data_IF_389446644990
#
_entry.id   IF_389446644990
#
_cell.length_a   1.000
_cell.length_b   1.000
_cell.length_c   1.000
_cell.angle_alpha   90.00
_cell.angle_beta   90.00
_cell.angle_gamma   90.00
#
_symmetry.space_group_name_H-M   'P 1'
#
loop_
_entity.id
_entity.type
_entity.pdbx_description
1 polymer ?
#
# COMPACT_ATOMS: atom_id res chain seq x y z
N UNK A 1 27.03 2.36 18.85
CA UNK A 1 26.02 3.47 19.04
C UNK A 1 24.94 3.23 18.58
N UNK A 2 23.74 3.38 19.22
CA UNK A 2 22.84 3.74 18.83
C UNK A 2 22.66 4.93 18.37
N UNK A 3 21.86 4.92 17.05
CA UNK A 3 21.49 6.26 15.96
C UNK A 3 21.28 7.22 17.08
N UNK A 4 21.36 8.38 16.51
CA UNK A 4 20.99 9.54 17.04
C UNK A 4 19.21 9.83 17.37
N UNK A 5 18.30 8.92 17.03
CA UNK A 5 17.65 9.08 16.73
C UNK A 5 16.38 7.92 17.12
N UNK A 6 15.39 7.36 18.01
CA UNK A 6 14.96 6.59 18.44
C UNK A 6 14.04 5.89 17.20
N UNK A 7 13.94 4.78 17.28
CA UNK A 7 12.98 4.14 15.92
C UNK A 7 11.78 2.90 16.79
N UNK A 8 10.67 2.88 16.17
CA UNK A 8 10.11 2.19 16.37
C UNK A 8 9.70 1.40 15.27
N UNK A 9 8.90 0.41 15.63
CA UNK A 9 8.09 -0.47 14.30
C UNK A 9 7.21 -0.82 14.69
N UNK A 10 6.37 -1.48 13.26
CA UNK A 10 5.24 -2.44 13.71
C UNK A 10 5.38 -3.16 12.38
N UNK A 11 5.10 -4.23 12.67
CA UNK A 11 4.89 -5.48 11.55
C UNK A 11 3.94 -6.47 11.40
N UNK A 12 3.42 -6.89 10.18
CA UNK A 12 2.09 -7.63 9.79
C UNK A 12 2.53 -9.17 9.76
N UNK A 13 1.17 -9.97 10.16
CA UNK A 13 1.44 -11.84 9.90
C UNK A 13 2.22 -12.18 8.78
N UNK A 14 2.85 -13.10 8.52
CA UNK A 14 3.21 -13.59 7.40
C UNK A 14 2.07 -13.26 6.44
N UNK A 15 2.19 -12.98 4.90
CA UNK A 15 0.60 -12.91 4.44
C UNK A 15 0.99 -13.42 3.20
N UNK A 16 0.09 -14.12 2.11
CA UNK A 16 0.53 -14.79 0.62
C UNK A 16 -0.30 -15.78 0.68
N UNK A 17 -1.12 -15.90 -0.27
CA UNK A 17 -1.87 -17.25 -1.07
C UNK A 17 -1.51 -18.65 -0.28
N UNK A 18 0.23 -18.76 -0.98
CA UNK A 18 0.80 -20.35 -1.01
C UNK A 18 1.05 -20.52 0.36
N UNK A 19 2.69 -21.67 0.40
CA UNK A 19 3.41 -21.74 1.36
C UNK A 19 4.77 -20.48 1.30
N UNK A 20 4.67 -19.61 0.19
CA UNK A 20 5.74 -18.38 0.09
C UNK A 20 4.65 -17.63 1.15
N UNK A 21 5.40 -16.68 2.13
CA UNK A 21 4.78 -15.89 2.56
C UNK A 21 5.39 -14.43 2.58
N UNK A 22 5.17 -13.39 2.83
CA UNK A 22 5.99 -12.04 3.00
C UNK A 22 5.10 -11.19 4.08
N UNK A 23 5.87 -10.23 4.86
CA UNK A 23 5.54 -9.38 5.92
C UNK A 23 5.62 -7.82 5.13
N UNK A 24 4.85 -6.78 5.76
CA UNK A 24 5.28 -5.46 5.83
C UNK A 24 5.59 -5.02 7.21
N UNK A 25 6.74 -3.98 6.95
CA UNK A 25 7.45 -4.16 7.96
C UNK A 25 7.67 -2.05 7.50
N UNK A 26 6.63 -1.68 8.59
CA UNK A 26 7.10 -0.34 9.26
C UNK A 26 8.19 0.07 10.03
N UNK A 27 8.88 0.99 9.96
CA UNK A 27 9.88 1.57 10.62
C UNK A 27 10.12 2.90 10.80
N UNK A 28 10.49 3.21 11.83
CA UNK A 28 9.12 4.74 11.80
C UNK A 28 10.23 5.70 13.10
N UNK A 29 10.64 6.54 12.94
CA UNK A 29 10.97 7.68 14.34
C UNK A 29 9.81 8.00 15.24
N UNK A 30 10.03 7.30 16.25
CA UNK A 30 9.16 7.85 17.03
C UNK A 30 9.03 9.17 18.10
N UNK A 31 9.94 9.42 17.79
CA UNK A 31 10.56 11.09 18.30
C UNK A 31 9.64 12.30 16.93
N UNK A 32 9.18 11.37 15.88
CA UNK A 32 8.31 12.38 14.75
C UNK A 32 7.13 11.63 14.72
N UNK A 33 7.11 10.50 14.38
CA UNK A 33 5.08 10.34 14.52
C UNK A 33 4.73 9.26 15.62
N UNK A 34 3.39 8.83 15.67
CA UNK A 34 2.60 7.76 16.47
C UNK A 34 2.33 6.87 15.85
N UNK A 35 1.96 5.64 15.60
CA UNK A 35 0.56 4.79 15.11
C UNK A 35 -0.50 4.82 16.08
N UNK A 36 -1.43 5.80 15.40
CA UNK A 36 -3.17 5.81 16.40
C UNK A 36 -3.95 4.46 16.32
N UNK A 37 -2.93 3.64 15.18
CA UNK A 37 -4.07 2.07 14.81
C UNK A 37 -3.44 1.36 13.65
N UNK A 38 -3.93 0.32 13.44
CA UNK A 38 -3.44 -0.58 12.54
C UNK A 38 -5.15 -1.59 12.09
N UNK A 39 -5.17 -2.09 11.03
CA UNK A 39 -5.56 -3.28 10.89
C UNK A 39 -5.72 -3.96 9.38
N UNK A 40 -6.40 -4.89 8.90
CA UNK A 40 -5.70 -5.51 8.00
C UNK A 40 -6.88 -5.38 6.98
N UNK A 41 -6.83 -5.02 5.84
CA UNK A 41 -7.77 -5.08 4.72
C UNK A 41 -8.45 -6.59 4.29
N UNK A 42 -9.80 -6.32 4.68
CA UNK A 42 -10.33 -7.90 4.79
C UNK A 42 -11.32 -8.00 3.29
N UNK A 43 -10.98 -8.49 2.17
CA UNK A 43 -11.92 -8.07 0.98
C UNK A 43 -12.97 -9.53 0.58
N UNK A 44 -12.89 -10.00 2.29
CA UNK A 44 -13.73 -10.99 2.59
C UNK A 44 -12.94 -12.70 2.08
N UNK A 45 -14.47 -13.51 1.84
CA UNK A 45 -13.82 -14.77 2.27
C UNK A 45 -13.01 -15.72 1.10
N UNK A 46 -11.62 -15.66 1.71
CA UNK A 46 -10.53 -16.44 1.05
C UNK A 46 -10.96 -17.88 0.58
N UNK A 47 -11.69 -18.56 1.55
CA UNK A 47 -11.86 -19.97 0.89
C UNK A 47 -13.45 -20.03 0.21
N UNK A 48 -14.00 -19.07 -0.30
CA UNK A 48 -14.82 -18.44 -1.08
C UNK A 48 -14.64 -18.10 -2.74
N UNK A 49 -13.10 -18.43 -2.63
CA UNK A 49 -12.29 -17.75 -4.25
C UNK A 49 -12.59 -16.05 -4.03
N UNK A 50 -13.05 -15.28 -3.55
CA UNK A 50 -13.35 -14.07 -4.05
C UNK A 50 -11.83 -13.25 -3.31
N UNK A 51 -11.06 -13.79 -2.53
CA UNK A 51 -9.38 -13.17 -2.19
C UNK A 51 -8.80 -12.32 -3.51
N UNK A 52 -8.95 -11.50 -3.34
CA UNK A 52 -8.10 -10.19 -4.42
C UNK A 52 -6.54 -9.43 -4.24
N UNK A 53 -6.31 -10.12 -3.09
CA UNK A 53 -5.10 -9.60 -2.24
C UNK A 53 -3.86 -11.09 -2.42
N UNK A 54 -3.33 -10.89 -3.08
CA UNK A 54 -1.90 -12.48 -2.65
C UNK A 54 -1.52 -12.10 -1.53
N UNK A 55 -1.23 -10.64 -0.66
CA UNK A 55 -0.80 -10.32 0.40
C UNK A 55 -1.58 -9.13 1.15
N UNK A 56 -2.85 -9.46 2.14
CA UNK A 56 -3.67 -8.05 2.17
C UNK A 56 -2.44 -7.44 2.58
N UNK A 57 -3.49 -5.51 2.57
CA UNK A 57 -2.87 -4.51 2.83
C UNK A 57 -3.09 -4.26 4.14
N UNK A 58 -1.76 -4.31 4.97
CA UNK A 58 -1.60 -4.06 6.50
C UNK A 58 -1.82 -2.55 6.62
N UNK A 59 -2.46 -2.40 7.27
CA UNK A 59 -3.10 -0.55 6.73
C UNK A 59 -2.61 0.66 8.24
N UNK A 60 -1.94 1.35 7.90
CA UNK A 60 -1.58 1.95 9.31
C UNK A 60 -1.61 3.42 9.47
N UNK A 61 -2.67 3.80 10.83
CA UNK A 61 -2.82 5.39 10.58
C UNK A 61 -2.04 6.00 11.77
N UNK A 62 -1.26 6.92 11.22
CA UNK A 62 -0.10 8.09 12.26
C UNK A 62 -0.29 8.84 12.43
N UNK A 63 -0.07 9.72 13.24
CA UNK A 63 0.31 11.13 13.79
C UNK A 63 1.23 11.52 13.27
N UNK A 64 1.65 12.87 12.65
CA UNK A 64 2.52 13.70 12.96
C UNK A 64 2.48 15.09 13.28
N UNK A 65 2.45 15.41 14.13
CA UNK A 65 2.87 17.15 14.88
C UNK A 65 3.63 17.86 14.23
N UNK A 66 4.60 17.61 13.74
CA UNK A 66 5.06 18.46 12.83
C UNK A 66 4.73 18.58 11.15
N UNK A 67 3.84 18.05 10.49
CA UNK A 67 3.18 18.47 9.48
C UNK A 67 1.98 19.32 9.18
N UNK A 68 1.45 20.05 8.06
CA UNK A 68 0.22 20.53 7.44
C UNK A 68 -0.83 19.26 8.32
N UNK A 69 -0.35 18.16 7.46
CA UNK A 69 -1.22 16.74 7.67
C UNK A 69 -1.07 16.18 9.46
N UNK A 70 -1.62 16.25 10.02
CA UNK A 70 -1.69 16.01 11.67
C UNK A 70 -1.76 14.54 11.66
N UNK A 71 -2.84 14.02 11.04
CA UNK A 71 -2.96 12.33 10.79
C UNK A 71 -3.42 12.04 9.86
N UNK A 72 -2.42 11.12 9.10
CA UNK A 72 -3.03 10.15 7.50
C UNK A 72 -2.73 8.78 8.01
N UNK A 73 -3.14 8.16 6.66
CA UNK A 73 -3.11 6.67 6.66
C UNK A 73 -2.30 6.39 5.60
N UNK A 74 -1.10 5.63 5.78
CA UNK A 74 -0.76 4.65 4.84
C UNK A 74 -1.16 2.59 4.59
N UNK A 75 -1.33 2.63 3.34
CA UNK A 75 -1.50 1.72 2.87
C UNK A 75 -0.98 1.13 1.88
N UNK A 76 0.06 0.17 2.17
CA UNK A 76 1.08 -0.68 1.30
C UNK A 76 0.67 -1.86 0.70
N UNK A 77 1.28 -1.49 -0.49
CA UNK A 77 0.90 -3.09 -1.53
C UNK A 77 2.26 -3.42 -1.84
N UNK A 78 2.18 -4.65 -1.23
CA UNK A 78 3.51 -5.23 -2.65
C UNK A 78 2.38 -6.80 -3.61
N UNK A 79 1.79 -6.22 -4.75
CA UNK A 79 1.43 -6.61 -5.70
C UNK A 79 1.66 -8.05 -6.11
N UNK A 80 1.33 -9.04 -6.79
CA UNK A 80 1.30 -10.22 -7.30
C UNK A 80 1.47 -10.08 -8.49
N UNK A 81 2.94 -9.91 -9.41
CA UNK A 81 3.27 -9.67 -10.54
C UNK A 81 2.25 -9.84 -11.44
N UNK A 82 1.44 -11.30 -11.59
CA UNK A 82 0.61 -11.87 -12.17
C UNK A 82 -0.99 -11.42 -12.30
N UNK A 83 -1.19 -10.40 -11.27
CA UNK A 83 -2.36 -10.09 -11.06
C UNK A 83 -2.17 -8.70 -10.43
N UNK A 84 -1.41 -8.00 -10.97
CA UNK A 84 -0.60 -6.41 -10.39
C UNK A 84 -1.71 -5.37 -10.82
N UNK A 85 -2.69 -5.26 -12.13
CA UNK A 85 -3.75 -4.68 -12.50
C UNK A 85 -5.31 -4.62 -11.54
N UNK A 86 -5.22 -6.21 -11.72
CA UNK A 86 -6.31 -6.86 -10.38
C UNK A 86 -5.89 -5.96 -8.86
N UNK A 87 -4.95 -6.35 -8.28
CA UNK A 87 -4.75 -5.27 -7.09
C UNK A 87 -4.45 -3.82 -6.99
N UNK A 88 -3.97 -3.39 -7.75
CA UNK A 88 -3.60 -2.03 -8.11
C UNK A 88 -5.41 -1.50 -8.21
N UNK A 89 -6.40 -2.33 -9.13
CA UNK A 89 -7.75 -1.72 -9.08
C UNK A 89 -8.44 -1.59 -7.73
N UNK A 90 -8.17 -3.03 -6.88
CA UNK A 90 -8.82 -3.47 -5.63
C UNK A 90 -8.38 -2.18 -4.62
N UNK A 91 -7.40 -1.71 -4.99
CA UNK A 91 -6.45 -0.61 -3.83
C UNK A 91 -7.86 0.56 -4.00
N UNK A 92 -8.74 0.59 -4.93
CA UNK A 92 -9.64 2.08 -4.81
C UNK A 92 -10.83 1.45 -3.51
N UNK A 93 -11.10 0.29 -3.86
CA UNK A 93 -12.08 -0.39 -2.42
C UNK A 93 -11.21 -0.19 -1.43
N UNK A 94 -10.37 -0.69 -0.51
CA UNK A 94 -9.26 0.17 0.13
C UNK A 94 -9.32 1.20 0.84
N UNK A 95 -8.55 2.15 -0.49
CA UNK A 95 -9.06 3.46 -0.27
C UNK A 95 -10.24 4.16 0.44
N UNK A 96 -11.56 3.39 -0.56
CA UNK A 96 -12.98 3.64 0.48
C UNK A 96 -13.30 2.87 1.29
N UNK A 97 -12.55 2.04 1.94
CA UNK A 97 -12.95 1.43 3.30
C UNK A 97 -11.87 2.17 4.23
N UNK A 98 -10.93 2.86 4.21
CA UNK A 98 -10.29 3.57 4.73
C UNK A 98 -10.88 4.85 5.27
N UNK A 99 -11.77 5.46 4.34
CA UNK A 99 -12.46 6.83 4.37
C UNK A 99 -13.87 6.22 5.34
N UNK A 100 -14.21 5.42 5.14
CA UNK A 100 -15.53 4.49 5.65
C UNK A 100 -15.32 4.57 7.51
N UNK A 101 -14.05 4.11 7.34
CA UNK A 101 -14.03 3.07 8.59
C UNK A 101 -13.29 4.95 9.50
N UNK A 102 -12.04 5.24 9.35
CA UNK A 102 -11.58 6.04 9.79
C UNK A 102 -12.14 7.84 9.46
N UNK A 103 -12.98 7.96 8.43
CA UNK A 103 -13.37 9.30 8.03
C UNK A 103 -12.13 10.01 7.76
N UNK A 104 -11.04 9.42 7.43
CA UNK A 104 -9.60 10.00 7.16
C UNK A 104 -9.36 10.19 5.38
N UNK A 105 -9.32 11.04 4.52
CA UNK A 105 -8.56 10.67 2.91
C UNK A 105 -7.47 11.23 3.09
N UNK A 106 -6.37 11.87 3.79
CA UNK A 106 -5.33 11.78 4.02
C UNK A 106 -4.86 10.61 3.42
N UNK A 107 -4.59 9.75 2.60
CA UNK A 107 -4.41 8.33 2.51
C UNK A 107 -3.02 8.45 1.42
N UNK A 108 -2.00 7.91 1.92
CA UNK A 108 -0.90 7.67 0.63
C UNK A 108 -0.70 6.29 0.30
N UNK A 109 -1.08 5.57 -0.86
CA UNK A 109 -0.79 4.40 -1.17
C UNK A 109 0.27 4.04 -1.57
N UNK A 110 1.07 2.72 -1.28
CA UNK A 110 2.43 2.99 -1.43
C UNK A 110 2.96 1.21 -1.50
N UNK A 111 3.96 0.97 -2.17
CA UNK A 111 4.97 0.09 -2.07
C UNK A 111 5.40 -0.29 -3.67
N UNK A 112 5.85 -1.94 -3.72
CA UNK A 112 6.01 -2.24 -5.18
C UNK A 112 4.56 -2.57 -5.94
N UNK A 113 4.40 -1.94 -6.42
CA UNK A 113 2.62 -2.42 -7.17
C UNK A 113 2.93 -3.20 -8.51
N UNK A 114 4.21 -3.24 -9.13
CA UNK A 114 4.59 -3.87 -9.95
C UNK A 114 3.96 -3.09 -11.34
N UNK A 115 3.58 -2.22 -11.55
CA UNK A 115 2.74 -1.47 -12.38
C UNK A 115 3.29 -0.69 -13.59
N UNK A 116 4.13 -1.50 -14.14
CA UNK A 116 4.44 -1.28 -15.42
C UNK A 116 4.69 -2.27 -16.49
N UNK A 117 5.32 -2.23 -17.44
CA UNK A 117 6.04 -3.37 -18.55
C UNK A 117 5.17 -4.21 -18.78
N UNK A 118 5.66 -6.01 -18.44
CA UNK A 118 4.36 -6.73 -18.79
C UNK A 118 3.03 -6.74 -18.06
N UNK A 119 3.61 -6.58 -16.86
CA UNK A 119 2.83 -6.76 -15.11
C UNK A 119 0.93 -5.67 -15.82
N UNK A 120 1.55 -4.74 -16.02
CA UNK A 120 0.76 -3.57 -16.38
C UNK A 120 1.02 -2.58 -17.63
N UNK A 121 0.07 -3.11 -18.83
CA UNK A 121 0.24 -2.70 -19.68
C UNK A 121 -0.38 -1.24 -20.06
N UNK A 122 -0.15 -0.57 -21.13
CA UNK A 122 -0.33 0.65 -21.23
C UNK A 122 -2.14 0.49 -21.72
N UNK A 123 -2.34 -0.24 -21.79
CA UNK A 123 -4.13 -0.58 -22.41
C UNK A 123 -4.94 -0.68 -21.04
N UNK A 124 -3.95 -1.17 -20.13
CA UNK A 124 -5.05 -1.97 -18.63
C UNK A 124 -5.41 -0.51 -17.92
N UNK A 125 -4.39 0.52 -17.89
CA UNK A 125 -4.60 1.72 -17.59
C UNK A 125 -5.88 2.03 -16.87
N UNK A 126 -6.40 2.44 -18.28
CA UNK A 126 -7.76 2.71 -18.05
C UNK A 126 -9.10 2.38 -17.37
N UNK A 127 -8.79 0.82 -17.29
CA UNK A 127 -9.77 0.16 -16.47
C UNK A 127 -9.12 -0.11 -14.85
N UNK A 128 -8.28 0.52 -14.26
CA UNK A 128 -7.69 0.41 -13.15
C UNK A 128 -8.57 2.07 -12.61
N UNK A 129 -9.44 2.02 -11.39
CA UNK A 129 -10.40 2.82 -10.66
C UNK A 129 -9.17 3.88 -9.92
N UNK A 130 -8.01 3.20 -9.62
CA UNK A 130 -7.05 3.95 -8.65
C UNK A 130 -6.20 4.73 -9.50
N UNK A 131 -5.89 4.95 -11.20
CA UNK A 131 -5.38 5.28 -11.30
C UNK A 131 -6.02 6.82 -12.32
N UNK A 132 -7.85 6.67 -12.44
CA UNK A 132 -8.44 7.46 -12.87
C UNK A 132 -9.38 8.16 -11.78
N UNK A 133 -8.92 7.80 -10.28
CA UNK A 133 -9.70 8.42 -9.48
C UNK A 133 -8.68 10.06 -9.15
N UNK A 134 -9.64 10.98 -9.64
CA UNK A 134 -9.59 12.56 -9.60
C UNK A 134 -9.01 13.01 -7.99
N UNK A 135 -9.18 12.05 -7.13
CA UNK A 135 -8.73 12.20 -5.71
C UNK A 135 -7.58 11.60 -5.18
N UNK A 136 -6.58 10.67 -6.20
CA UNK A 136 -5.65 10.06 -6.24
C UNK A 136 -4.94 10.91 -7.15
N UNK A 137 -3.21 11.83 -6.77
CA UNK A 137 -2.21 11.93 -7.17
C UNK A 137 -1.54 10.72 -7.52
N UNK A 138 -0.74 10.10 -8.25
CA UNK A 138 0.41 9.76 -8.73
C UNK A 138 1.86 10.25 -8.95
N UNK A 139 2.63 9.91 -7.89
CA UNK A 139 4.03 11.26 -7.72
C UNK A 139 5.00 10.80 -8.08
N UNK A 140 4.88 8.89 -8.36
CA UNK A 140 5.85 8.64 -9.47
C UNK A 140 5.66 8.13 -11.02
N UNK A 141 5.86 8.75 -11.72
CA UNK A 141 5.15 8.58 -12.58
C UNK A 141 5.71 7.46 -13.74
N UNK A 142 5.26 7.49 -14.53
CA UNK A 142 4.85 5.69 -15.28
C UNK A 142 6.50 5.47 -15.96
N UNK A 143 7.11 7.02 -16.18
CA UNK A 143 9.01 7.47 -17.27
C UNK A 143 9.70 6.92 -15.93
N UNK A 144 9.13 6.36 -14.82
CA UNK A 144 10.44 6.62 -13.50
C UNK A 144 10.48 4.86 -13.68
N UNK A 145 12.12 4.80 -13.48
CA UNK A 145 12.82 3.69 -12.92
C UNK A 145 12.96 3.70 -12.21
N UNK A 146 12.32 2.27 -11.31
CA UNK A 146 12.53 1.99 -9.75
C UNK A 146 13.02 0.72 -9.30
N UNK A 147 13.71 0.27 -10.53
CA UNK A 147 14.63 -1.13 -10.73
C UNK A 147 16.16 -0.71 -10.37
N UNK A 148 16.57 -2.18 -9.83
CA UNK A 148 18.17 -1.65 -9.51
C UNK A 148 18.92 -2.31 -11.00
N UNK A 149 19.00 -3.06 -11.61
CA UNK A 149 18.66 -4.03 -12.81
C UNK A 149 18.27 -3.45 -14.24
N UNK A 150 19.82 -3.07 -14.51
CA UNK A 150 19.35 -2.29 -16.27
C UNK A 150 18.46 -2.79 -16.84
N UNK A 151 17.39 -2.11 -17.19
CA UNK A 151 16.44 -2.52 -18.14
C UNK A 151 16.50 -2.23 -19.74
N UNK A 152 17.79 -2.00 -20.39
CA UNK A 152 18.50 -1.77 -21.50
C UNK A 152 18.30 -3.48 -22.78
#
# INVERSE_FOLDING_TARGET
SAGEHPYSFLVSVPLGRTSYKEQYLFVYRSDMVSVLGSYYYDDGCESCGNDTFSREPFIVKFSSPTTQVQEFVLVPLHSEPSHAAQEIDALYDVYTDVINKWGIKDIILLGDFNADCSYVTSSQWPSIRLRSLSACQWLIPDSADTTVADTD
#
